data_IF_569815043486
#
_entry.id   IF_569815043486
#
_cell.length_a   1.000
_cell.length_b   1.000
_cell.length_c   1.000
_cell.angle_alpha   90.00
_cell.angle_beta   90.00
_cell.angle_gamma   90.00
#
_symmetry.space_group_name_H-M   'P 1'
#
loop_
_entity.id
_entity.type
_entity.pdbx_description
1 polymer ?
#
# COMPACT_ATOMS: atom_id res chain seq x y z
N UNK A 1 18.63 -13.44 -10.93
CA UNK A 1 17.98 -12.52 -10.61
C UNK A 1 16.33 -13.10 -11.12
N UNK A 2 15.34 -13.50 -10.30
CA UNK A 2 14.19 -14.64 -11.40
C UNK A 2 13.40 -12.80 -12.13
N UNK A 3 13.34 -13.06 -13.01
CA UNK A 3 12.39 -12.25 -13.68
C UNK A 3 10.47 -12.61 -13.58
N UNK A 4 10.24 -11.65 -12.52
CA UNK A 4 8.47 -12.38 -12.11
C UNK A 4 8.19 -11.57 -13.01
N UNK A 5 6.90 -12.43 -13.34
CA UNK A 5 6.03 -11.96 -15.23
C UNK A 5 4.86 -11.57 -14.33
N UNK A 6 4.73 -11.46 -13.28
CA UNK A 6 3.26 -10.87 -12.60
C UNK A 6 2.71 -9.41 -12.60
N UNK A 7 2.00 -9.04 -12.47
CA UNK A 7 1.63 -7.74 -12.04
C UNK A 7 2.20 -7.34 -10.64
N UNK A 8 2.95 -6.25 -10.56
CA UNK A 8 3.42 -6.34 -9.38
C UNK A 8 2.48 -5.87 -7.82
N UNK A 9 3.18 -6.21 -7.00
CA UNK A 9 2.38 -5.70 -5.66
C UNK A 9 2.77 -4.58 -5.32
N UNK A 10 2.31 -3.20 -4.52
CA UNK A 10 2.93 -2.06 -4.50
C UNK A 10 2.54 -2.52 -2.84
N UNK A 11 3.80 -1.53 -2.29
CA UNK A 11 3.41 -1.40 -0.57
C UNK A 11 3.93 0.55 -0.79
N UNK A 12 2.30 1.08 -0.10
CA UNK A 12 2.94 2.46 0.41
C UNK A 12 3.39 2.52 1.66
N UNK A 13 4.33 2.73 2.20
CA UNK A 13 5.28 3.14 3.75
C UNK A 13 5.33 4.51 3.98
N UNK A 14 5.25 4.93 5.42
CA UNK A 14 5.90 6.44 5.73
C UNK A 14 7.11 5.93 6.37
N UNK A 15 7.92 7.50 6.35
CA UNK A 15 9.37 7.35 7.09
C UNK A 15 9.44 7.23 8.51
N UNK A 16 8.93 5.48 9.20
CA UNK A 16 8.88 5.28 10.40
C UNK A 16 9.17 3.40 10.70
N UNK A 17 9.96 3.12 11.27
CA UNK A 17 10.68 1.96 11.42
C UNK A 17 9.51 0.87 11.68
N UNK A 18 7.90 0.96 12.39
CA UNK A 18 7.08 0.02 12.39
C UNK A 18 6.30 -0.49 11.01
N UNK A 19 6.73 0.29 9.92
CA UNK A 19 6.40 0.21 8.39
C UNK A 19 7.68 -1.30 7.74
N UNK A 20 8.39 -1.58 8.61
CA UNK A 20 9.18 -2.64 8.24
C UNK A 20 8.09 -4.29 8.29
N UNK A 21 6.74 -3.57 8.81
CA UNK A 21 6.10 -5.16 9.10
C UNK A 21 5.39 -5.12 8.02
N UNK A 22 4.95 -3.61 7.08
CA UNK A 22 4.68 -3.72 5.58
C UNK A 22 5.05 -4.22 4.43
N UNK A 23 6.39 -4.25 4.60
CA UNK A 23 7.16 -4.27 4.17
C UNK A 23 7.40 -5.54 3.82
N UNK A 24 7.42 -6.77 4.72
CA UNK A 24 7.64 -8.08 4.95
C UNK A 24 6.70 -8.63 4.71
N UNK A 25 5.18 -7.88 4.96
CA UNK A 25 3.99 -8.34 4.38
C UNK A 25 4.03 -8.42 2.78
N UNK A 26 4.35 -7.26 2.38
CA UNK A 26 4.53 -7.26 1.10
C UNK A 26 5.36 -8.29 0.25
N UNK A 27 5.64 -8.68 0.78
CA UNK A 27 7.47 -9.70 0.47
C UNK A 27 6.88 -10.93 0.98
N UNK A 28 6.20 -11.25 1.38
CA UNK A 28 5.45 -12.23 1.32
C UNK A 28 4.25 -12.88 0.84
N UNK A 29 3.30 -11.77 0.56
CA UNK A 29 2.69 -12.24 -0.43
C UNK A 29 3.00 -11.91 -1.87
N UNK A 30 4.30 -11.39 -2.19
CA UNK A 30 4.81 -11.34 -3.43
C UNK A 30 5.49 -12.61 -3.72
N UNK A 31 5.69 -13.47 -2.58
CA UNK A 31 6.72 -14.56 -3.13
C UNK A 31 5.31 -15.17 -3.13
N UNK A 32 4.16 -15.59 -1.91
CA UNK A 32 3.16 -16.35 -2.63
C UNK A 32 2.20 -16.30 -4.09
N UNK A 33 2.21 -14.99 -4.69
CA UNK A 33 1.62 -14.64 -5.92
C UNK A 33 2.47 -15.30 -7.01
N UNK A 34 3.90 -15.41 -6.71
CA UNK A 34 5.07 -15.34 -7.74
C UNK A 34 5.46 -14.26 -8.64
N UNK A 35 5.01 -12.51 -7.61
CA UNK A 35 4.73 -11.78 -8.65
C UNK A 35 6.40 -10.45 -7.36
N UNK A 36 6.59 -9.63 -8.22
CA UNK A 36 7.44 -8.82 -7.80
C UNK A 36 6.92 -7.45 -6.35
N UNK A 37 7.40 -7.18 -5.37
CA UNK A 37 6.92 -6.18 -4.85
C UNK A 37 7.75 -4.95 -5.16
N UNK A 38 6.60 -3.65 -5.02
CA UNK A 38 7.36 -2.21 -5.71
C UNK A 38 7.52 -1.69 -3.84
N UNK A 39 8.28 -1.04 -3.57
CA UNK A 39 7.89 -0.07 -2.41
C UNK A 39 8.23 1.13 -2.58
N UNK A 40 7.13 1.92 -2.25
CA UNK A 40 7.38 3.66 -2.59
C UNK A 40 6.44 3.95 -0.90
N UNK A 41 7.50 5.49 -1.04
CA UNK A 41 7.22 6.30 -0.01
C UNK A 41 6.76 7.89 -0.75
N UNK A 42 5.61 8.62 0.46
CA UNK A 42 5.37 9.79 -0.68
C UNK A 42 5.79 10.69 0.43
N UNK A 43 6.70 11.12 0.54
CA UNK A 43 7.13 12.57 1.37
C UNK A 43 6.63 14.06 0.81
N UNK A 44 6.10 14.99 2.05
CA UNK A 44 5.68 16.29 1.44
C UNK A 44 6.54 17.03 0.66
N UNK A 45 6.10 18.17 -0.03
CA UNK A 45 7.74 18.79 -0.60
C UNK A 45 8.26 19.68 0.25
N UNK A 46 7.48 20.25 0.97
CA UNK A 46 7.61 21.01 2.11
C UNK A 46 8.33 20.22 3.05
N UNK A 47 9.45 20.11 3.83
CA UNK A 47 10.43 19.44 5.44
C UNK A 47 11.25 20.76 5.52
N UNK A 48 11.50 20.24 6.86
CA UNK A 48 12.84 20.69 7.80
C UNK A 48 13.61 20.01 7.49
N UNK A 49 15.13 20.72 7.17
CA UNK A 49 15.96 20.09 6.50
C UNK A 49 16.37 18.54 7.55
N UNK A 50 16.18 18.58 8.91
CA UNK A 50 16.36 17.81 9.88
C UNK A 50 15.48 16.89 9.90
N UNK A 51 14.30 17.32 9.45
CA UNK A 51 13.07 15.70 9.69
C UNK A 51 13.50 15.58 8.27
N UNK A 52 13.90 15.83 7.15
CA UNK A 52 14.11 15.14 5.39
C UNK A 52 15.55 14.50 6.09
N UNK A 53 16.50 14.73 6.82
CA UNK A 53 17.84 14.05 7.33
C UNK A 53 17.26 12.64 8.09
N UNK A 54 16.07 12.84 8.91
CA UNK A 54 16.10 11.95 9.91
C UNK A 54 14.99 10.61 8.49
N UNK A 55 14.31 11.60 7.80
CA UNK A 55 13.13 10.75 7.36
C UNK A 55 14.20 9.80 6.18
N UNK A 56 15.37 10.63 5.90
CA UNK A 56 16.48 9.53 4.75
C UNK A 56 17.03 8.65 5.67
N UNK A 57 17.47 8.55 6.65
CA UNK A 57 17.89 7.79 7.41
C UNK A 57 17.16 6.60 8.02
N UNK A 58 15.85 6.89 8.19
CA UNK A 58 14.96 5.99 8.40
C UNK A 58 14.59 4.78 7.19
N UNK A 59 14.24 5.28 6.39
CA UNK A 59 14.10 4.93 4.69
C UNK A 59 15.35 3.85 4.59
N UNK A 60 16.80 4.50 4.88
CA UNK A 60 17.89 3.96 4.07
C UNK A 60 17.68 2.61 4.88
N UNK A 61 17.69 3.11 6.62
CA UNK A 61 17.83 1.19 7.21
C UNK A 61 16.92 0.39 6.92
N UNK A 62 15.40 0.88 6.70
CA UNK A 62 14.36 -0.12 6.50
C UNK A 62 14.46 -0.49 4.89
N UNK A 63 15.14 0.11 3.83
CA UNK A 63 15.36 -0.79 2.29
C UNK A 63 17.20 -1.45 3.09
N UNK A 64 17.92 -1.86 3.63
CA UNK A 64 18.65 -2.46 4.42
C UNK A 64 18.21 -3.57 4.99
N UNK A 65 17.44 -3.29 6.01
CA UNK A 65 16.89 -4.15 6.77
C UNK A 65 16.16 -5.31 6.19
N UNK A 66 14.96 -4.90 5.12
CA UNK A 66 14.69 -5.77 4.24
C UNK A 66 14.93 -6.26 2.54
N UNK A 67 16.20 -5.72 2.71
CA UNK A 67 16.80 -5.62 1.39
C UNK A 67 15.92 -4.97 0.10
N UNK A 68 14.73 -4.40 0.19
CA UNK A 68 13.96 -3.78 -1.19
C UNK A 68 14.60 -2.26 -1.36
N UNK A 69 14.46 -2.47 -2.42
CA UNK A 69 14.55 -0.58 -2.71
C UNK A 69 13.19 0.22 -2.56
N UNK A 70 13.66 1.17 -1.92
CA UNK A 70 12.77 2.44 -2.17
C UNK A 70 12.61 3.10 -3.06
N UNK A 71 11.40 3.19 -3.30
CA UNK A 71 11.20 4.77 -4.16
C UNK A 71 10.24 5.62 -3.59
N UNK A 72 10.95 7.22 -3.67
CA UNK A 72 10.69 8.03 -2.71
C UNK A 72 9.97 9.15 -3.94
N UNK A 73 9.15 10.28 -3.41
CA UNK A 73 8.12 10.84 -4.45
C UNK A 73 7.86 11.84 -3.03
N UNK A 74 7.95 12.97 -3.99
CA UNK A 74 7.74 14.59 -3.29
C UNK A 74 6.54 15.02 -3.76
N UNK A 75 5.35 15.12 -2.97
CA UNK A 75 3.96 15.39 -3.09
C UNK A 75 3.54 15.84 -2.25
N UNK A 76 2.53 17.02 -2.30
CA UNK A 76 1.61 17.35 -1.34
C UNK A 76 0.08 16.50 -1.58
N UNK A 77 -0.19 16.02 -2.25
CA UNK A 77 -1.06 14.99 -2.70
C UNK A 77 -0.44 13.68 -2.62
N UNK A 78 -0.41 12.80 -1.60
CA UNK A 78 0.49 11.37 -1.63
C UNK A 78 -0.52 10.44 -2.50
N UNK A 79 -2.00 10.37 -1.35
CA UNK A 79 -2.88 9.62 -2.47
C UNK A 79 -2.88 9.29 -3.69
N UNK A 80 -3.16 10.84 -4.76
CA UNK A 80 -3.17 10.77 -5.79
C UNK A 80 -1.49 10.34 -6.34
N UNK A 81 -0.85 10.79 -5.88
CA UNK A 81 0.85 10.52 -6.52
C UNK A 81 0.99 8.65 -6.51
N UNK A 82 0.27 8.04 -5.72
CA UNK A 82 0.36 6.60 -5.32
C UNK A 82 -0.47 6.43 -5.73
N UNK A 83 -1.44 6.62 -6.02
CA UNK A 83 -2.48 5.89 -7.09
C UNK A 83 -2.08 6.04 -8.75
N UNK A 84 -1.28 7.42 -9.02
CA UNK A 84 -0.48 7.40 -10.35
C UNK A 84 0.38 6.44 -10.67
N UNK A 85 1.25 6.13 -9.58
CA UNK A 85 1.86 5.34 -9.74
C UNK A 85 1.71 3.95 -9.59
N UNK A 86 0.92 3.34 -9.03
CA UNK A 86 -0.28 2.04 -9.32
C UNK A 86 -0.52 1.82 -10.43
N UNK A 87 -1.41 2.86 -11.18
CA UNK A 87 -1.68 2.64 -12.60
C UNK A 87 -1.01 2.80 -13.13
N UNK A 88 -0.21 3.44 -13.31
CA UNK A 88 1.64 3.43 -14.38
C UNK A 88 2.23 1.96 -14.41
N UNK A 89 2.11 1.33 -13.31
CA UNK A 89 2.73 0.22 -12.86
C UNK A 89 2.20 -0.84 -13.36
N UNK A 90 0.78 -1.11 -13.70
CA UNK A 90 0.31 -1.64 -13.74
C UNK A 90 -0.42 -3.02 -12.18
N UNK A 91 -0.15 -2.32 -10.84
CA UNK A 91 0.35 -3.31 -9.92
C UNK A 91 -1.23 -3.74 -9.78
N UNK A 92 -0.96 -5.27 -9.35
CA UNK A 92 -2.04 -5.80 -8.86
C UNK A 92 -2.70 -5.51 -7.38
N UNK A 93 -2.14 -5.41 -6.47
CA UNK A 93 -2.68 -5.19 -5.34
C UNK A 93 -1.74 -3.96 -4.51
N UNK A 94 -2.57 -3.03 -3.71
CA UNK A 94 -1.55 -2.04 -2.98
C UNK A 94 -1.94 -2.40 -1.22
N UNK A 95 -0.48 -2.39 -0.67
CA UNK A 95 -0.43 -2.79 0.74
C UNK A 95 -0.03 -1.16 1.39
N UNK A 96 -0.70 -1.06 2.50
CA UNK A 96 -0.50 0.09 3.14
C UNK A 96 -0.57 0.04 4.94
N UNK A 97 -0.07 0.82 5.91
CA UNK A 97 -0.54 0.67 6.66
C UNK A 97 -1.56 1.35 7.28
N UNK A 98 -2.09 0.56 8.52
CA UNK A 98 -3.44 0.96 9.47
C UNK A 98 -3.23 2.16 10.03
N UNK A 99 -3.51 3.90 9.60
CA UNK A 99 -3.08 4.57 10.35
C UNK A 99 -4.49 4.98 11.87
N UNK A 100 -4.12 4.87 12.65
CA UNK A 100 -4.70 4.77 13.85
C UNK A 100 -5.70 6.80 13.52
N UNK A 101 -6.92 6.87 13.18
CA UNK A 101 -7.54 7.61 12.67
C UNK A 101 -6.70 8.88 11.98
N UNK A 102 -6.84 8.70 10.61
CA UNK A 102 -8.10 8.92 9.85
C UNK A 102 -7.92 8.19 8.09
N UNK A 103 -8.58 6.94 7.99
CA UNK A 103 -8.97 6.32 6.92
C UNK A 103 -9.02 7.11 5.43
N UNK A 104 -8.85 8.39 5.20
CA UNK A 104 -8.64 9.09 4.09
C UNK A 104 -7.55 9.48 3.14
N UNK A 105 -6.58 8.39 3.75
CA UNK A 105 -5.59 7.89 2.58
C UNK A 105 -6.36 6.84 1.85
N UNK A 106 -6.86 5.88 2.93
CA UNK A 106 -6.36 4.67 1.84
C UNK A 106 -7.96 4.59 1.30
N UNK A 107 -8.77 5.67 1.79
CA UNK A 107 -10.57 5.74 0.99
C UNK A 107 -9.99 6.31 -0.36
N UNK A 108 -9.21 7.67 -0.24
CA UNK A 108 -8.94 8.58 -1.49
C UNK A 108 -8.07 7.08 -2.56
N UNK A 109 -7.26 6.68 -1.92
CA UNK A 109 -6.33 5.73 -2.98
C UNK A 109 -7.80 4.61 -3.44
N UNK A 110 -7.92 4.73 -2.51
CA UNK A 110 -9.04 3.12 -3.03
C UNK A 110 -9.99 3.51 -4.61
N UNK A 111 -10.65 4.80 -4.25
CA UNK A 111 -11.79 5.71 -5.15
C UNK A 111 -10.74 5.74 -6.48
N UNK A 112 -9.33 6.09 -6.27
CA UNK A 112 -8.60 6.56 -7.08
C UNK A 112 -8.12 5.93 -8.44
N UNK A 113 -7.56 4.64 -7.68
CA UNK A 113 -7.42 3.06 -8.17
C UNK A 113 -8.25 2.17 -8.72
N UNK A 114 -9.53 2.36 -7.80
CA UNK A 114 -10.72 2.21 -8.50
C UNK A 114 -11.25 0.25 -8.22
N UNK A 115 -9.87 -0.29 -9.49
CA UNK A 115 -10.07 -1.70 -9.73
C UNK A 115 -8.84 -2.71 -8.51
N UNK A 116 -7.97 -1.78 -7.95
CA UNK A 116 -7.18 -2.30 -7.77
C UNK A 116 -7.62 -2.36 -5.96
N UNK A 117 -7.29 -3.61 -5.48
CA UNK A 117 -7.80 -4.04 -3.95
C UNK A 117 -6.56 -3.68 -2.88
N UNK A 118 -6.61 -2.95 -1.65
CA UNK A 118 -6.15 -2.34 -1.36
C UNK A 118 -6.02 -2.85 0.55
N UNK A 119 -5.15 -3.30 0.96
CA UNK A 119 -5.14 -4.01 1.88
C UNK A 119 -4.20 -3.45 3.08
N UNK A 120 -4.98 -3.23 4.14
CA UNK A 120 -4.15 -2.08 5.63
C UNK A 120 -3.48 -3.50 6.05
N UNK A 121 -2.31 -3.19 6.88
CA UNK A 121 -1.75 -3.77 7.75
C UNK A 121 -1.73 -3.34 8.98
N UNK A 122 -2.35 -3.58 10.35
CA UNK A 122 -2.23 -3.40 11.22
C UNK A 122 -2.42 -4.51 12.64
N UNK A 123 -1.21 -4.26 13.55
CA UNK A 123 -1.04 -4.92 15.22
C UNK A 123 -1.30 -6.95 14.50
N UNK A 124 -0.56 -6.68 13.48
CA UNK A 124 -1.32 -8.40 12.61
C UNK A 124 -2.25 -9.03 12.10
N UNK A 125 -3.31 -7.65 11.86
CA UNK A 125 -4.56 -8.19 11.36
C UNK A 125 -3.97 -7.64 9.88
N UNK A 126 -4.46 -8.27 8.79
CA UNK A 126 -4.73 -7.77 7.48
C UNK A 126 -6.08 -7.74 7.11
N UNK A 127 -6.29 -6.39 6.68
CA UNK A 127 -7.97 -6.22 5.91
C UNK A 127 -7.90 -5.47 4.88
N UNK A 128 -8.88 -6.26 3.80
CA UNK A 128 -8.51 -6.42 2.27
C UNK A 128 -9.93 -5.32 2.31
N UNK A 129 -9.72 -4.16 1.48
CA UNK A 129 -10.67 -3.07 0.91
C UNK A 129 -11.01 -3.99 -0.39
N UNK A 130 -11.77 -4.81 -0.97
CA UNK A 130 -11.94 -4.86 -2.50
C UNK A 130 -11.92 -4.04 -3.49
N UNK A 131 -11.74 -4.39 -4.51
CA UNK A 131 -11.72 -3.41 -5.48
C UNK A 131 -13.06 -2.58 -5.82
N UNK A 132 -13.22 -1.66 -5.84
CA UNK A 132 -14.49 -1.12 -5.72
C UNK A 132 -15.12 -0.98 -7.48
N UNK A 133 -15.73 -2.46 -7.42
CA UNK A 133 -16.59 -2.43 -9.05
C UNK A 133 -16.93 -1.35 -8.67
N UNK A 134 -16.99 -0.44 -10.00
CA UNK A 134 -17.06 0.68 -11.06
C UNK A 134 -18.39 -0.10 -11.25
N UNK A 135 -19.44 0.51 -10.92
CA UNK A 135 -20.69 -0.32 -11.19
C UNK A 135 -21.51 0.35 -12.73
N UNK A 136 -20.99 -0.46 -13.77
CA UNK A 136 -21.25 0.25 -14.79
C UNK A 136 -22.58 -0.58 -14.99
N UNK A 137 -23.72 0.64 -14.41
CA UNK A 137 -25.36 0.06 -14.59
C UNK A 137 -25.89 -1.05 -13.70
N UNK A 138 -26.42 -0.96 -12.74
CA UNK A 138 -27.77 -1.87 -12.19
C UNK A 138 -28.43 -0.43 -11.32
N UNK A 139 -29.43 -0.39 -11.37
CA UNK A 139 -30.86 0.49 -10.19
C UNK A 139 -31.14 -0.66 -9.50
N UNK A 140 -31.29 -0.49 -8.52
CA UNK A 140 -32.00 -1.01 -7.68
C UNK A 140 -31.09 -2.04 -6.55
N UNK A 141 -31.53 -1.10 -5.12
CA UNK A 141 -31.70 -1.65 -4.09
C UNK A 141 -30.95 -3.17 -3.53
N UNK A 142 -29.94 -3.34 -2.74
CA UNK A 142 -30.11 -3.80 -1.43
C UNK A 142 -28.33 -3.84 -1.24
N UNK A 143 -28.32 -2.71 0.31
CA UNK A 143 -27.56 -2.67 1.01
C UNK A 143 -28.13 -3.74 2.22
N UNK A 144 -27.25 -4.65 2.35
CA UNK A 144 -26.90 -5.21 3.04
C UNK A 144 -26.29 -6.75 2.85
N UNK A 145 -24.87 -6.55 3.23
CA UNK A 145 -23.58 -7.58 3.19
C UNK A 145 -22.79 -7.36 4.26
N UNK A 146 -22.41 -7.93 5.00
CA UNK A 146 -21.44 -7.57 6.23
C UNK A 146 -20.15 -8.00 5.86
N UNK A 147 -18.83 -7.58 6.18
CA UNK A 147 -17.41 -8.12 5.90
C UNK A 147 -17.51 -9.37 6.35
N UNK A 148 -16.58 -10.25 5.79
CA UNK A 148 -16.28 -11.80 5.92
C UNK A 148 -15.17 -11.85 6.77
N UNK A 149 -14.94 -11.55 8.00
CA UNK A 149 -13.58 -11.97 8.42
C UNK A 149 -13.76 -13.38 8.65
N UNK A 150 -11.90 -13.78 8.19
CA UNK A 150 -11.95 -15.11 8.00
C UNK A 150 -11.07 -15.36 9.25
N UNK A 151 -11.45 -15.89 10.36
CA UNK A 151 -10.53 -16.87 11.63
C UNK A 151 -9.79 -17.92 10.79
N UNK A 152 -8.60 -17.87 11.25
CA UNK A 152 -7.53 -18.69 10.89
C UNK A 152 -7.47 -19.32 12.33
N UNK A 153 -7.80 -20.27 12.29
CA UNK A 153 -8.27 -21.54 13.54
C UNK A 153 -6.42 -22.69 13.68
N UNK A 154 -5.32 -21.92 14.62
CA UNK A 154 -4.49 -23.09 15.11
C UNK A 154 -4.79 -24.39 15.39
#
# INVERSE_FOLDING_TARGET
MLNKSGRPILACITAQSACQKIIRTGLDMARHLDTALQVVTVQPKKMAAEQRAEAMKCLYQLSKDTGCEITIYYSDKPAARLAQHALENDVMHIITGAADGVNDFVSQVSILTGSIPVSMVGDGIVCTMPAAMTLAGAGGSDYSRTPRVSRTTA
#
